data_IF_638492196204
#
_entry.id   IF_638492196204
#
_cell.length_a   1.000
_cell.length_b   1.000
_cell.length_c   1.000
_cell.angle_alpha   90.00
_cell.angle_beta   90.00
_cell.angle_gamma   90.00
#
_symmetry.space_group_name_H-M   'P 1'
#
loop_
_entity.id
_entity.type
_entity.pdbx_description
1 polymer ?
#
# COMPACT_ATOMS: atom_id res chain seq x y z
N UNK A 1 23.49 29.15 12.36
CA UNK A 1 23.05 29.19 10.84
C UNK A 1 22.09 28.68 10.55
N UNK A 2 20.71 28.58 10.00
CA UNK A 2 20.56 29.51 9.58
C UNK A 2 19.64 29.53 8.46
N UNK A 3 18.23 28.92 8.37
CA UNK A 3 17.13 29.13 6.95
C UNK A 3 16.17 28.24 7.44
N UNK A 4 14.95 28.63 8.38
CA UNK A 4 13.61 29.78 7.88
C UNK A 4 12.83 28.54 7.44
N UNK A 5 11.55 28.01 8.30
CA UNK A 5 10.65 27.60 8.07
C UNK A 5 10.03 28.50 7.77
N UNK A 6 9.51 28.80 6.04
CA UNK A 6 8.39 29.15 5.86
C UNK A 6 7.68 28.94 4.79
N UNK A 7 7.13 27.65 4.64
CA UNK A 7 6.63 27.04 4.00
C UNK A 7 5.01 27.25 4.46
N UNK A 8 4.29 27.40 5.09
CA UNK A 8 3.09 27.24 5.63
C UNK A 8 2.06 28.98 5.28
N UNK A 9 3.48 30.11 4.75
CA UNK A 9 3.20 31.04 4.96
C UNK A 9 2.43 31.62 2.64
N UNK A 10 2.58 30.64 2.04
CA UNK A 10 3.12 30.41 1.01
C UNK A 10 1.53 29.54 0.31
N UNK A 11 1.71 28.57 1.36
CA UNK A 11 0.15 28.06 0.75
C UNK A 11 -0.88 28.52 1.48
N UNK A 12 -1.07 29.12 2.21
CA UNK A 12 -1.80 29.93 3.42
C UNK A 12 -2.18 31.55 1.71
N UNK A 13 -1.32 32.13 1.74
CA UNK A 13 -1.23 33.28 0.40
C UNK A 13 -2.47 32.68 -0.20
N UNK A 14 -2.37 31.84 -1.20
CA UNK A 14 -3.33 31.12 -2.66
C UNK A 14 -4.20 31.18 -1.98
N UNK A 15 -5.15 30.96 -0.95
CA UNK A 15 -6.35 30.39 -0.34
C UNK A 15 -6.71 31.81 -0.09
N UNK A 16 -6.27 32.38 0.70
CA UNK A 16 -6.43 33.83 1.26
C UNK A 16 -6.88 34.66 0.22
N UNK A 17 -5.86 34.54 -1.31
CA UNK A 17 -5.63 35.47 -2.38
C UNK A 17 -7.53 35.01 -3.21
N UNK A 18 -7.86 33.99 -2.96
CA UNK A 18 -9.46 33.32 -3.74
C UNK A 18 -10.33 33.80 -2.84
N UNK A 19 -9.87 33.89 -1.22
CA UNK A 19 -11.18 34.09 -0.58
C UNK A 19 -11.34 36.11 -0.71
N UNK A 20 -10.22 36.40 -1.19
CA UNK A 20 -9.97 38.02 -0.75
C UNK A 20 -10.82 38.80 -2.36
N UNK A 21 -10.54 37.80 -3.59
CA UNK A 21 -11.42 38.12 -5.27
C UNK A 21 -12.60 37.46 -5.01
N UNK A 22 -13.04 36.47 -4.24
CA UNK A 22 -14.70 36.46 -3.81
C UNK A 22 -15.21 37.15 -3.16
N UNK A 23 -14.12 37.85 -2.16
CA UNK A 23 -14.57 39.22 -1.42
C UNK A 23 -15.10 40.41 -1.99
N UNK A 24 -13.98 40.89 -2.50
CA UNK A 24 -13.85 41.70 -3.66
C UNK A 24 -15.28 41.82 -4.72
N UNK A 25 -15.18 40.70 -5.27
CA UNK A 25 -16.62 40.72 -5.97
C UNK A 25 -17.84 40.72 -5.56
N UNK A 26 -18.15 39.91 -4.25
CA UNK A 26 -19.56 40.34 -3.52
C UNK A 26 -19.29 41.90 -3.08
N UNK A 27 -18.64 42.22 -2.32
CA UNK A 27 -18.43 43.86 -2.14
C UNK A 27 -18.59 44.84 -3.51
N UNK A 28 -18.31 44.86 -4.41
CA UNK A 28 -18.29 45.58 -5.60
C UNK A 28 -20.09 44.99 -6.04
N UNK A 29 -20.17 43.77 -5.90
CA UNK A 29 -21.73 43.47 -6.11
C UNK A 29 -23.28 44.71 -5.23
N UNK A 30 -22.62 44.28 -4.16
CA UNK A 30 -23.80 45.43 -3.10
C UNK A 30 -23.11 46.84 -3.55
N UNK A 31 -22.04 47.28 -3.89
CA UNK A 31 -21.44 48.83 -3.88
C UNK A 31 -22.21 49.23 -5.06
N UNK A 32 -22.51 48.58 -6.08
CA UNK A 32 -22.99 48.90 -7.42
C UNK A 32 -24.69 48.72 -7.45
N UNK A 33 -25.47 47.49 -6.64
CA UNK A 33 -26.93 47.92 -5.69
C UNK A 33 -26.72 48.72 -5.29
N UNK A 34 -26.13 49.61 -4.27
CA UNK A 34 -25.80 50.51 -3.55
C UNK A 34 -26.33 51.97 -3.97
N UNK A 35 -25.47 52.20 -5.06
CA UNK A 35 -25.24 53.03 -5.69
C UNK A 35 -26.17 53.11 -6.48
N UNK A 36 -26.86 51.97 -7.29
CA UNK A 36 -28.04 52.59 -8.18
C UNK A 36 -29.21 52.66 -7.57
N UNK A 37 -29.43 52.52 -6.09
CA UNK A 37 -30.39 52.51 -5.38
C UNK A 37 -30.87 54.31 -5.03
N UNK A 38 -29.78 54.56 -4.49
CA UNK A 38 -29.51 56.06 -4.21
C UNK A 38 -29.54 56.96 -5.02
N UNK A 39 -29.09 56.83 -6.55
CA UNK A 39 -29.43 57.56 -7.46
C UNK A 39 -31.24 57.44 -8.41
N UNK A 40 -31.82 56.81 -8.04
CA UNK A 40 -33.23 56.99 -8.14
C UNK A 40 -33.77 57.09 -7.20
N UNK A 41 -34.57 58.10 -7.09
CA UNK A 41 -35.69 58.09 -6.07
C UNK A 41 -36.59 57.38 -7.04
N UNK A 42 -36.48 56.34 -5.97
CA UNK A 42 -37.63 55.12 -7.50
C UNK A 42 -38.90 55.33 -7.51
N UNK A 43 -38.76 55.50 -8.68
CA UNK A 43 -40.30 54.75 -9.65
C UNK A 43 -40.68 53.72 -9.75
N UNK A 44 -41.75 53.37 -9.44
CA UNK A 44 -42.38 51.60 -9.85
C UNK A 44 -41.58 50.82 -10.75
N UNK A 45 -41.81 51.98 -12.11
CA UNK A 45 -41.10 51.28 -12.99
C UNK A 45 -39.96 50.89 -13.51
N UNK A 46 -38.72 51.19 -12.58
CA UNK A 46 -37.38 50.79 -12.55
C UNK A 46 -36.53 49.43 -11.64
N UNK A 47 -37.73 49.26 -10.88
CA UNK A 47 -37.25 48.10 -9.87
C UNK A 47 -36.70 47.23 -10.83
N UNK A 48 -37.98 46.71 -11.89
CA UNK A 48 -37.54 45.61 -12.74
C UNK A 48 -36.40 45.50 -13.00
N UNK A 49 -35.80 46.18 -13.53
CA UNK A 49 -34.84 46.18 -14.62
C UNK A 49 -33.70 46.25 -13.17
N UNK A 50 -33.52 47.33 -12.42
CA UNK A 50 -32.24 46.97 -11.42
C UNK A 50 -31.62 45.28 -10.82
N UNK A 51 -33.84 44.65 -10.78
CA UNK A 51 -33.35 43.18 -10.34
C UNK A 51 -32.58 42.63 -11.17
N UNK A 52 -33.45 42.76 -12.43
CA UNK A 52 -32.61 41.88 -13.39
C UNK A 52 -31.19 41.52 -14.36
N UNK A 53 -30.74 43.35 -13.78
CA UNK A 53 -29.41 43.14 -13.78
C UNK A 53 -28.43 42.81 -12.60
N UNK A 54 -28.99 42.61 -11.40
CA UNK A 54 -28.64 42.23 -10.44
C UNK A 54 -28.45 40.27 -10.56
N UNK A 55 -29.27 39.85 -10.82
CA UNK A 55 -29.78 38.38 -11.08
C UNK A 55 -27.73 38.68 -11.96
N UNK A 56 -27.99 39.00 -12.87
CA UNK A 56 -26.89 38.51 -14.57
C UNK A 56 -26.00 38.85 -13.58
N UNK A 57 -25.15 39.56 -12.88
CA UNK A 57 -23.87 40.06 -12.07
C UNK A 57 -24.38 38.99 -11.15
N UNK A 58 -25.16 38.10 -10.66
CA UNK A 58 -25.16 37.13 -9.43
C UNK A 58 -24.55 36.31 -10.26
N UNK A 59 -25.17 35.58 -11.35
CA UNK A 59 -24.62 34.43 -12.23
C UNK A 59 -23.64 34.11 -12.73
N UNK A 60 -23.22 35.65 -13.47
CA UNK A 60 -21.32 36.01 -13.67
C UNK A 60 -20.88 35.67 -12.85
N UNK A 61 -20.96 35.98 -11.57
CA UNK A 61 -19.99 35.96 -10.70
C UNK A 61 -20.10 34.32 -10.17
N UNK A 62 -21.09 33.77 -9.94
CA UNK A 62 -21.45 32.14 -9.80
C UNK A 62 -20.36 30.90 -10.80
N UNK A 63 -20.48 31.60 -12.28
CA UNK A 63 -20.22 30.55 -12.93
C UNK A 63 -18.14 31.54 -12.94
N UNK A 64 -18.07 32.45 -12.52
CA UNK A 64 -16.20 33.12 -12.27
C UNK A 64 -16.04 31.82 -11.07
N UNK A 65 -16.37 31.75 -10.23
CA UNK A 65 -15.99 31.39 -9.00
C UNK A 65 -16.31 29.83 -9.15
N UNK A 66 -16.94 29.16 -9.85
CA UNK A 66 -17.03 28.12 -10.39
C UNK A 66 -15.78 27.62 -11.04
N UNK A 67 -15.34 28.00 -12.39
CA UNK A 67 -14.32 28.12 -12.47
C UNK A 67 -13.22 28.30 -11.70
N UNK A 68 -12.90 28.97 -11.18
CA UNK A 68 -11.97 29.32 -9.87
C UNK A 68 -11.54 27.99 -9.35
N UNK A 69 -12.80 27.52 -8.56
CA UNK A 69 -12.72 26.59 -7.67
C UNK A 69 -12.10 24.83 -8.41
N UNK A 70 -12.74 24.53 -9.62
CA UNK A 70 -12.87 23.37 -10.37
C UNK A 70 -10.68 23.82 -10.96
N UNK A 71 -10.35 24.51 -11.23
CA UNK A 71 -9.08 25.20 -12.11
C UNK A 71 -7.94 24.99 -11.12
N UNK A 72 -8.19 25.36 -9.41
CA UNK A 72 -7.12 25.43 -8.47
C UNK A 72 -7.37 24.38 -7.33
N UNK A 73 -9.27 24.01 -7.09
CA UNK A 73 -9.04 22.71 -6.35
C UNK A 73 -8.38 21.94 -6.86
N UNK A 74 -9.43 20.84 -7.64
CA UNK A 74 -9.26 19.69 -8.48
C UNK A 74 -7.69 19.46 -9.27
N UNK A 75 -7.61 20.42 -9.63
CA UNK A 75 -6.07 19.61 -10.41
C UNK A 75 -4.91 19.61 -9.43
N UNK A 76 -4.92 20.19 -8.18
CA UNK A 76 -3.69 20.00 -7.12
C UNK A 76 -4.40 18.66 -6.50
N UNK A 77 -5.58 18.33 -6.00
CA UNK A 77 -5.95 17.34 -5.29
C UNK A 77 -5.31 16.17 -6.80
N UNK A 78 -6.15 16.01 -7.45
CA UNK A 78 -5.22 15.06 -8.68
C UNK A 78 -3.96 14.58 -8.63
N UNK A 79 -3.10 15.56 -8.47
CA UNK A 79 -1.67 15.26 -8.47
C UNK A 79 -1.30 14.51 -7.55
N UNK A 80 -1.76 14.81 -6.39
CA UNK A 80 -1.54 14.72 -4.91
C UNK A 80 -1.74 13.18 -4.73
N UNK A 81 -2.94 13.06 -5.00
CA UNK A 81 -3.53 11.73 -5.25
C UNK A 81 -2.84 10.83 -6.72
N UNK A 82 -2.27 11.47 -7.56
CA UNK A 82 -1.16 10.34 -8.71
C UNK A 82 0.08 10.55 -8.24
N UNK A 83 0.55 11.32 -6.87
CA UNK A 83 1.46 11.06 -6.09
C UNK A 83 1.65 9.53 -5.39
N UNK A 84 0.68 9.80 -4.68
CA UNK A 84 0.52 8.88 -3.30
C UNK A 84 0.55 7.60 -4.36
N UNK A 85 -0.46 7.00 -5.09
CA UNK A 85 -0.69 6.06 -6.32
C UNK A 85 0.51 5.31 -7.01
N UNK A 86 1.94 6.69 -7.46
CA UNK A 86 2.39 6.18 -8.57
C UNK A 86 3.90 5.36 -8.17
N UNK A 87 3.59 3.77 -7.57
CA UNK A 87 4.56 3.32 -7.57
C UNK A 87 4.08 1.40 -8.08
N UNK A 88 3.14 1.72 -8.68
CA UNK A 88 3.01 0.18 -9.28
C UNK A 88 1.75 0.52 -10.80
N UNK A 89 2.95 1.24 -12.17
CA UNK A 89 2.67 0.12 -13.31
C UNK A 89 1.12 0.16 -14.18
N UNK A 90 0.58 1.04 -15.28
CA UNK A 90 0.05 0.74 -16.41
C UNK A 90 -1.75 0.45 -15.93
N UNK A 91 -1.60 1.72 -17.29
CA UNK A 91 -3.01 1.75 -18.07
C UNK A 91 -4.65 2.33 -17.56
N UNK A 92 -5.39 3.18 -18.02
CA UNK A 92 -6.42 3.84 -18.20
C UNK A 92 -7.33 3.37 -17.94
N UNK A 93 -8.48 2.85 -17.32
CA UNK A 93 -9.55 2.81 -17.47
C UNK A 93 -10.61 4.04 -16.89
N UNK A 94 -10.62 4.86 -17.89
CA UNK A 94 -11.22 5.89 -17.59
C UNK A 94 -12.99 5.38 -18.86
N UNK A 95 -13.84 4.75 -17.99
CA UNK A 95 -15.13 4.83 -18.62
C UNK A 95 -15.43 6.02 -17.94
N UNK A 96 -15.83 7.24 -19.32
CA UNK A 96 -16.67 8.07 -18.80
C UNK A 96 -18.14 7.67 -18.29
N UNK A 97 -17.87 8.46 -16.80
CA UNK A 97 -19.24 8.38 -16.40
C UNK A 97 -19.45 9.44 -15.88
N UNK A 98 -20.54 10.48 -15.87
CA UNK A 98 -20.78 11.76 -15.73
C UNK A 98 -21.52 11.58 -14.57
N UNK A 99 -20.65 11.66 -13.34
CA UNK A 99 -21.08 11.89 -11.34
C UNK A 99 -19.96 12.37 -10.96
N UNK A 100 -19.58 13.59 -10.88
CA UNK A 100 -18.61 14.28 -10.05
C UNK A 100 -18.50 14.44 -8.76
N UNK A 101 -17.46 13.61 -8.26
CA UNK A 101 -17.31 13.91 -6.59
C UNK A 101 -17.16 12.56 -5.55
N UNK A 102 -18.87 12.02 -5.44
CA UNK A 102 -19.23 11.41 -4.28
C UNK A 102 -18.45 9.34 -4.88
N UNK A 103 -18.65 8.95 -5.81
CA UNK A 103 -18.44 8.01 -6.18
C UNK A 103 -17.47 7.55 -6.21
N UNK A 104 -16.25 8.35 -6.83
CA UNK A 104 -14.48 8.54 -6.87
C UNK A 104 -14.28 8.39 -5.50
N UNK A 105 -15.09 9.17 -4.52
CA UNK A 105 -14.12 9.05 -3.28
C UNK A 105 -14.26 7.66 -2.23
N UNK A 106 -16.10 7.13 -2.38
CA UNK A 106 -16.07 5.91 -2.33
C UNK A 106 -15.49 5.03 -2.65
N UNK A 107 -15.14 4.67 -4.27
CA UNK A 107 -14.46 3.75 -4.76
C UNK A 107 -13.21 3.76 -4.02
N UNK A 108 -12.43 5.09 -4.04
CA UNK A 108 -11.19 4.98 -3.42
C UNK A 108 -10.94 4.25 -2.18
N UNK A 109 -11.92 4.82 -0.71
CA UNK A 109 -12.38 4.51 0.33
C UNK A 109 -12.10 2.65 -0.18
N UNK A 110 -13.11 1.91 -0.80
CA UNK A 110 -13.08 1.02 -0.67
C UNK A 110 -11.57 0.18 -1.20
N UNK A 111 -10.95 0.80 -2.15
CA UNK A 111 -9.93 0.10 -2.99
C UNK A 111 -8.56 0.04 -1.82
N UNK A 112 -8.43 1.25 -0.91
CA UNK A 112 -7.36 2.10 0.22
C UNK A 112 -7.93 0.42 1.26
N UNK A 113 -9.18 0.37 1.60
CA UNK A 113 -9.76 -0.67 2.28
C UNK A 113 -9.32 -2.29 2.12
N UNK A 114 -9.33 -2.27 1.18
CA UNK A 114 -9.20 -3.95 0.49
C UNK A 114 -7.67 -4.02 0.33
N UNK A 115 -6.77 -3.27 0.06
CA UNK A 115 -5.78 -3.17 0.04
C UNK A 115 -5.05 -3.64 1.35
N UNK A 116 -5.64 -2.38 2.15
CA UNK A 116 -5.38 -2.33 3.64
C UNK A 116 -5.66 -4.03 4.26
N UNK A 117 -6.36 -4.53 4.08
CA UNK A 117 -6.84 -5.99 4.37
C UNK A 117 -6.10 -7.06 3.95
N UNK A 118 -5.86 -6.62 2.49
CA UNK A 118 -5.35 -7.65 2.12
C UNK A 118 -3.36 -7.56 2.38
N UNK A 119 -2.60 -6.44 2.82
CA UNK A 119 -1.47 -6.49 3.39
C UNK A 119 -1.21 -6.98 4.97
N UNK A 120 -2.41 -6.66 5.24
CA UNK A 120 -2.36 -6.97 6.82
C UNK A 120 -2.54 -8.58 6.65
N UNK A 121 -3.03 -9.47 6.07
CA UNK A 121 -3.31 -10.80 5.83
C UNK A 121 -1.67 -10.92 5.07
N UNK A 122 -1.12 -10.41 4.78
CA UNK A 122 0.51 -10.74 3.97
C UNK A 122 1.16 -11.06 4.60
N UNK A 123 1.12 -9.54 5.91
CA UNK A 123 2.03 -8.92 6.96
C UNK A 123 2.06 -10.48 8.01
N UNK A 124 0.65 -10.68 8.22
CA UNK A 124 0.74 -12.19 9.18
C UNK A 124 1.14 -13.36 8.50
N UNK A 125 0.76 -13.49 7.68
CA UNK A 125 1.40 -14.81 6.34
C UNK A 125 2.66 -15.00 6.88
N UNK A 126 3.50 -13.60 6.32
CA UNK A 126 4.83 -13.46 6.43
C UNK A 126 5.50 -13.40 7.54
N UNK A 127 4.74 -13.57 8.65
CA UNK A 127 5.25 -13.31 10.49
C UNK A 127 5.19 -14.65 10.72
N UNK A 128 3.73 -14.92 10.83
CA UNK A 128 3.86 -16.61 11.07
C UNK A 128 4.83 -17.67 9.99
N UNK A 129 5.17 -17.57 8.96
CA UNK A 129 6.37 -18.30 8.36
C UNK A 129 7.38 -17.62 8.34
N UNK A 130 8.04 -16.67 9.44
CA UNK A 130 9.24 -16.40 9.77
C UNK A 130 9.38 -17.02 11.23
N UNK A 131 8.48 -17.32 11.97
CA UNK A 131 8.22 -17.93 13.16
C UNK A 131 8.66 -19.48 13.13
N UNK A 132 7.54 -19.92 11.74
CA UNK A 132 8.04 -21.31 11.32
C UNK A 132 9.33 -21.48 10.65
N UNK A 133 9.91 -20.28 10.23
CA UNK A 133 11.25 -20.77 9.48
C UNK A 133 12.48 -20.34 11.22
N UNK A 134 12.12 -19.88 11.90
CA UNK A 134 13.05 -19.83 13.71
C UNK A 134 12.79 -20.82 14.38
N UNK A 135 11.63 -21.34 14.16
CA UNK A 135 11.54 -22.72 15.05
C UNK A 135 11.70 -23.88 14.30
N UNK A 136 11.76 -24.16 12.78
CA UNK A 136 12.19 -25.44 12.38
C UNK A 136 13.48 -24.98 12.27
N UNK A 137 14.50 -23.81 12.15
CA UNK A 137 15.93 -23.88 12.29
C UNK A 137 16.47 -23.94 13.99
N UNK A 138 15.51 -24.09 14.76
CA UNK A 138 15.88 -24.31 16.25
C UNK A 138 15.78 -25.57 16.39
N UNK A 139 14.85 -25.97 16.03
CA UNK A 139 14.30 -27.46 16.19
C UNK A 139 15.64 -28.48 15.40
N UNK A 140 15.99 -28.39 13.91
CA UNK A 140 16.96 -28.82 13.37
C UNK A 140 18.41 -28.35 13.95
N UNK A 141 18.48 -27.68 14.52
CA UNK A 141 20.21 -27.11 15.49
C UNK A 141 20.02 -28.21 16.50
N UNK A 142 19.11 -28.11 16.98
CA UNK A 142 19.28 -28.72 18.19
C UNK A 142 19.20 -30.26 18.08
N UNK A 143 18.06 -31.36 17.12
CA UNK A 143 18.30 -32.31 16.70
C UNK A 143 19.50 -33.03 16.20
N UNK A 144 20.28 -32.01 15.42
CA UNK A 144 21.67 -32.40 15.24
C UNK A 144 22.62 -32.37 16.08
N UNK A 145 22.88 -31.04 17.06
CA UNK A 145 23.82 -31.58 18.06
C UNK A 145 23.54 -32.52 19.23
N UNK A 146 22.50 -32.85 19.19
CA UNK A 146 22.81 -34.29 20.31
C UNK A 146 23.35 -35.05 19.75
N UNK A 147 23.17 -35.73 18.91
CA UNK A 147 24.08 -36.81 17.73
C UNK A 147 25.63 -36.28 17.75
N UNK A 148 26.27 -35.38 17.65
CA UNK A 148 27.51 -35.08 17.55
C UNK A 148 27.93 -35.08 18.75
N UNK A 149 27.33 -33.85 19.58
CA UNK A 149 27.92 -34.30 21.28
C UNK A 149 28.24 -35.63 21.45
N UNK A 150 27.24 -36.85 21.54
CA UNK A 150 27.22 -37.92 21.80
C UNK A 150 28.12 -39.14 21.48
N UNK A 151 28.69 -38.52 20.04
CA UNK A 151 30.05 -39.05 18.89
C UNK A 151 31.26 -38.66 19.42
N UNK A 152 31.14 -37.73 19.68
CA UNK A 152 32.66 -36.66 20.34
C UNK A 152 32.39 -37.58 21.93
N UNK A 153 31.81 -37.42 22.83
CA UNK A 153 31.94 -38.33 23.89
C UNK A 153 32.25 -39.46 24.37
N UNK A 154 31.51 -40.66 23.08
CA UNK A 154 31.75 -41.80 22.84
C UNK A 154 33.44 -41.98 22.20
N UNK A 155 33.94 -41.49 21.22
CA UNK A 155 35.19 -40.95 20.86
C UNK A 155 35.82 -40.68 22.08
N UNK A 156 35.86 -39.79 22.77
CA UNK A 156 36.69 -39.38 23.53
C UNK A 156 36.69 -40.11 24.89
N UNK A 157 35.97 -40.84 25.27
CA UNK A 157 35.66 -41.87 26.55
C UNK A 157 36.67 -43.04 25.82
N UNK A 158 36.71 -43.68 24.31
CA UNK A 158 37.03 -44.67 24.01
C UNK A 158 38.94 -44.22 24.00
N UNK A 159 39.08 -42.98 23.74
CA UNK A 159 40.24 -41.86 23.65
C UNK A 159 41.41 -42.25 25.38
N UNK A 160 39.89 -41.86 25.77
CA UNK A 160 40.62 -41.49 27.89
C UNK A 160 40.62 -43.26 28.43
N UNK A 161 41.47 -44.39 27.49
CA UNK A 161 41.27 -45.88 27.83
C UNK A 161 40.75 -46.44 27.91
N UNK A 162 39.14 -46.39 26.73
CA UNK A 162 38.46 -47.35 26.47
C UNK A 162 38.23 -47.82 25.30
N UNK A 163 39.46 -47.99 24.50
CA UNK A 163 39.79 -48.48 23.94
C UNK A 163 40.57 -50.06 24.15
N UNK A 164 41.20 -50.00 25.32
CA UNK A 164 41.96 -51.08 26.53
C UNK A 164 41.05 -52.22 26.73
N UNK A 165 39.50 -51.46 27.38
CA UNK A 165 38.54 -52.41 28.06
C UNK A 165 37.53 -52.80 26.71
N UNK A 166 37.61 -54.46 26.78
CA UNK A 166 37.01 -54.97 25.64
C UNK A 166 35.46 -55.45 25.96
N UNK A 167 35.29 -54.83 27.33
CA UNK A 167 33.67 -54.10 27.23
C UNK A 167 32.78 -53.50 27.02
N UNK A 168 34.07 -52.39 26.54
CA UNK A 168 33.13 -50.77 25.98
C UNK A 168 33.11 -50.84 24.68
N UNK A 169 35.00 -50.97 24.20
CA UNK A 169 35.69 -50.33 23.44
C UNK A 169 34.60 -51.01 21.84
N UNK A 170 33.76 -51.94 21.86
CA UNK A 170 32.94 -51.84 20.35
C UNK A 170 31.33 -51.32 20.51
N UNK A 171 31.24 -51.46 21.97
CA UNK A 171 30.19 -50.87 22.20
C UNK A 171 29.64 -49.70 21.83
N UNK A 172 31.13 -48.32 22.34
CA UNK A 172 31.21 -47.06 21.97
C UNK A 172 31.46 -46.74 20.72
N UNK A 173 32.12 -47.79 19.98
CA UNK A 173 32.40 -47.64 18.57
C UNK A 173 30.90 -47.72 17.89
N UNK A 174 29.99 -48.82 17.86
CA UNK A 174 28.94 -49.27 17.89
C UNK A 174 27.82 -48.01 17.97
N UNK A 175 27.87 -47.65 19.05
CA UNK A 175 27.01 -46.42 19.39
C UNK A 175 27.57 -45.07 18.80
N UNK A 176 28.85 -44.27 18.49
CA UNK A 176 28.88 -43.83 17.57
C UNK A 176 28.29 -43.36 16.55
N UNK A 177 28.75 -44.74 15.57
CA UNK A 177 28.57 -45.63 14.14
C UNK A 177 26.36 -44.90 14.18
N UNK A 178 26.03 -45.78 14.96
CA UNK A 178 24.45 -45.37 15.48
C UNK A 178 24.06 -43.57 15.00
N UNK A 179 24.71 -43.06 15.59
CA UNK A 179 24.65 -41.51 15.35
C UNK A 179 25.22 -40.80 14.68
N UNK A 180 25.58 -41.31 14.17
CA UNK A 180 26.54 -40.53 12.63
C UNK A 180 25.37 -41.17 11.42
N UNK A 181 24.79 -42.30 11.88
CA UNK A 181 23.70 -42.77 10.75
C UNK A 181 22.46 -42.04 11.09
N UNK A 182 22.37 -41.47 12.17
CA UNK A 182 21.08 -40.62 12.70
C UNK A 182 21.25 -39.34 12.43
N UNK A 183 22.29 -38.97 12.14
CA UNK A 183 22.93 -37.54 11.07
C UNK A 183 22.91 -37.44 9.60
N UNK A 184 22.93 -38.52 9.17
CA UNK A 184 23.00 -38.92 7.71
C UNK A 184 21.21 -38.82 7.46
N UNK A 185 20.34 -39.37 8.10
CA UNK A 185 18.51 -39.48 8.31
C UNK A 185 18.39 -38.33 8.26
N UNK A 186 18.52 -36.77 9.33
CA UNK A 186 18.26 -35.62 9.60
C UNK A 186 18.85 -34.86 8.38
N UNK A 187 19.74 -35.32 7.90
CA UNK A 187 20.13 -34.62 6.40
C UNK A 187 19.41 -34.81 5.54
N UNK A 188 19.05 -36.02 5.34
CA UNK A 188 18.17 -36.73 3.85
C UNK A 188 16.39 -35.90 4.01
N UNK A 189 16.13 -35.83 5.18
CA UNK A 189 14.68 -35.36 5.76
C UNK A 189 15.06 -33.79 5.24
N UNK A 190 16.20 -33.10 5.32
CA UNK A 190 16.30 -31.40 5.02
C UNK A 190 16.47 -31.46 3.11
N UNK A 191 17.15 -32.03 2.90
CA UNK A 191 16.88 -32.29 1.31
C UNK A 191 15.84 -32.57 0.82
N UNK A 192 15.02 -33.79 1.47
CA UNK A 192 13.43 -34.08 0.40
C UNK A 192 12.59 -32.63 0.99
N UNK A 193 13.10 -31.68 2.21
CA UNK A 193 11.67 -30.52 2.28
C UNK A 193 12.41 -29.77 1.27
N UNK A 194 13.57 -29.47 1.28
CA UNK A 194 14.26 -28.44 0.34
C UNK A 194 13.62 -28.68 -1.48
N UNK A 195 13.65 -29.92 -1.44
CA UNK A 195 13.19 -30.57 -3.14
C UNK A 195 11.55 -30.00 -3.34
N UNK A 196 10.61 -30.54 -2.23
CA UNK A 196 9.47 -30.17 -2.16
C UNK A 196 9.17 -28.63 -2.35
N UNK A 197 9.89 -27.91 -1.75
CA UNK A 197 9.75 -26.72 -1.64
C UNK A 197 9.59 -25.60 -3.00
N UNK A 198 10.82 -26.52 -3.67
CA UNK A 198 10.88 -25.40 -5.07
C UNK A 198 10.20 -26.31 -6.04
N UNK A 199 9.89 -27.56 -5.70
CA UNK A 199 8.85 -28.40 -6.88
C UNK A 199 7.42 -27.67 -6.57
N UNK A 200 6.61 -27.26 -5.35
CA UNK A 200 5.81 -26.08 -4.98
C UNK A 200 5.84 -24.52 -5.60
N UNK A 201 7.18 -24.15 -5.75
CA UNK A 201 7.20 -23.17 -6.24
C UNK A 201 7.25 -22.87 -8.16
N UNK A 202 7.81 -23.86 -8.37
CA UNK A 202 7.62 -24.37 -9.99
C UNK A 202 5.95 -24.07 -10.52
N UNK A 203 5.33 -24.92 -9.69
CA UNK A 203 3.34 -25.37 -9.66
C UNK A 203 2.70 -24.13 -9.67
N UNK A 204 3.14 -23.07 -8.56
CA UNK A 204 2.61 -21.42 -8.31
C UNK A 204 2.83 -21.24 -9.67
N UNK A 205 3.90 -20.61 -10.27
CA UNK A 205 4.54 -20.15 -10.56
C UNK A 205 3.65 -20.70 -12.76
N UNK A 206 3.48 -21.82 -12.93
CA UNK A 206 3.03 -22.10 -14.00
C UNK A 206 1.36 -22.03 -13.84
N UNK A 207 1.01 -22.17 -13.20
CA UNK A 207 -0.91 -21.74 -12.37
C UNK A 207 -1.35 -20.58 -12.80
N UNK A 208 0.15 -19.53 -12.22
CA UNK A 208 -0.31 -18.16 -12.61
C UNK A 208 -0.21 -17.13 -13.89
N UNK A 209 0.27 -18.14 -14.36
CA UNK A 209 0.86 -18.05 -15.96
C UNK A 209 -0.80 -18.52 -16.59
N UNK A 210 -0.86 -19.52 -16.44
CA UNK A 210 -2.36 -20.22 -17.05
C UNK A 210 -3.38 -19.18 -16.97
N UNK A 211 -3.98 -18.63 -15.74
CA UNK A 211 -4.27 -17.98 -15.09
C UNK A 211 -4.95 -16.23 -15.54
N UNK A 212 -3.14 -15.89 -15.79
CA UNK A 212 -3.18 -15.02 -16.56
C UNK A 212 -3.69 -14.63 -18.17
N UNK A 213 -3.52 -16.15 -19.05
CA UNK A 213 -3.52 -16.68 -20.13
C UNK A 213 -5.38 -16.65 -20.15
N UNK A 214 -5.94 -16.99 -19.02
CA UNK A 214 -7.39 -17.41 -19.36
C UNK A 214 -8.02 -16.28 -19.10
N UNK A 215 -7.51 -15.21 -18.14
CA UNK A 215 -8.44 -13.57 -18.07
C UNK A 215 -8.27 -13.16 -19.71
N UNK A 216 -6.95 -13.21 -19.98
CA UNK A 216 -6.85 -12.39 -21.21
C UNK A 216 -8.11 -13.06 -22.34
N UNK A 217 -7.80 -14.27 -22.78
CA UNK A 217 -8.58 -14.79 -23.37
C UNK A 217 -10.03 -14.44 -22.89
N UNK A 218 -10.25 -14.77 -22.27
CA UNK A 218 -11.84 -14.08 -21.96
C UNK A 218 -12.28 -12.62 -21.91
N UNK A 219 -11.04 -11.64 -21.77
CA UNK A 219 -11.81 -10.39 -22.37
C UNK A 219 -11.51 -9.75 -23.15
N UNK A 220 -10.95 -10.61 -24.70
CA UNK A 220 -10.66 -11.02 -25.85
C UNK A 220 -12.26 -10.88 -26.29
N UNK A 221 -13.07 -12.09 -25.76
CA UNK A 221 -14.25 -12.37 -26.22
C UNK A 221 -15.67 -11.53 -25.53
N UNK A 222 -15.15 -10.22 -24.97
CA UNK A 222 -16.35 -9.45 -24.38
C UNK A 222 -16.17 -8.51 -24.75
N UNK A 223 -15.66 -7.59 -25.66
CA UNK A 223 -15.91 -7.36 -26.79
C UNK A 223 -16.64 -7.63 -28.41
#
# INVERSE_FOLDING_TARGET
MGTNWNSSSYKRGNINALVSVAALCIVLTFSVIYIILSLTEVVLSHVLYVYLFGVILFVVCWVILKYLLDQYLLSRIKVIYKLIRGTKTEEPFVKEKRGFGIDIIQQVEEDVSEYLIQKDKEIVLNTELEEYRKEYIGNVSHELKTPIFNIQGYLQSLLNGGLEDPAVNHKFLEKAIANADRLQAIIEDLESISDWKLEAISWKSKNSILRIWFRKYLMIWKD
#
